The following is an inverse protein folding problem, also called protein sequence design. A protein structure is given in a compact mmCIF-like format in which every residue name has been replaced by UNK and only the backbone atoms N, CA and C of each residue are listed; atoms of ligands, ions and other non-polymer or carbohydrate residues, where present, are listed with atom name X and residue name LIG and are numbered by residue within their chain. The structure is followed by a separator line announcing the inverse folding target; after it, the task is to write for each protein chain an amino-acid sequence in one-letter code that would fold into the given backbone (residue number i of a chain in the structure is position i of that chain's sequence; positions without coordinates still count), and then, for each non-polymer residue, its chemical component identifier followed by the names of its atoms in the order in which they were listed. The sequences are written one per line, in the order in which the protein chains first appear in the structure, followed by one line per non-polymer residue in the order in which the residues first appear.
data_IF_840819453437
#
_entry.id   IF_840819453437
#
_cell.length_a   1.000
_cell.length_b   1.000
_cell.length_c   1.000
_cell.angle_alpha   90.00
_cell.angle_beta   90.00
_cell.angle_gamma   90.00
#
_symmetry.space_group_name_H-M   'P 1'
#
loop_
_entity.id
_entity.type
_entity.pdbx_description
1 polymer ?
#
# COMPACT_ATOMS: atom_id res chain seq x y z
N UNK A 1 19.41 -41.38 17.20
CA UNK A 1 19.94 -39.77 17.16
C UNK A 1 19.99 -39.40 15.94
N UNK A 2 18.22 -38.53 16.05
CA UNK A 2 18.70 -37.69 14.63
C UNK A 2 18.03 -35.99 14.90
N UNK A 3 18.92 -35.10 14.74
CA UNK A 3 19.23 -33.80 14.83
C UNK A 3 18.70 -33.19 13.14
N UNK A 4 18.54 -33.51 12.41
CA UNK A 4 18.63 -33.27 10.91
C UNK A 4 19.48 -31.68 10.91
N UNK A 5 20.22 -31.06 9.71
CA UNK A 5 20.37 -29.54 10.05
C UNK A 5 19.48 -29.12 8.89
N UNK A 6 18.52 -27.80 9.30
CA UNK A 6 17.73 -26.98 8.86
C UNK A 6 18.31 -25.43 8.96
N UNK A 7 19.06 -24.75 8.60
CA UNK A 7 18.82 -24.16 6.84
C UNK A 7 19.06 -22.93 6.82
N UNK A 8 19.91 -22.09 6.66
CA UNK A 8 20.31 -21.10 6.68
C UNK A 8 19.93 -20.37 5.59
N UNK A 9 18.06 -20.00 5.62
CA UNK A 9 17.46 -19.85 4.15
C UNK A 9 16.58 -18.57 5.27
N UNK A 10 16.71 -17.49 3.90
CA UNK A 10 15.46 -16.10 4.07
C UNK A 10 15.45 -15.19 4.42
N UNK A 11 16.93 -14.57 4.89
CA UNK A 11 16.41 -12.73 5.43
C UNK A 11 16.63 -11.51 3.96
N UNK A 12 17.41 -12.55 2.64
CA UNK A 12 17.32 -11.38 2.16
C UNK A 12 15.80 -11.26 1.30
N UNK A 13 14.83 -12.32 1.49
CA UNK A 13 13.78 -12.37 1.12
C UNK A 13 12.80 -11.33 1.67
N UNK A 14 12.87 -11.16 3.05
CA UNK A 14 12.28 -10.17 3.22
C UNK A 14 12.65 -8.95 2.57
N UNK A 15 13.83 -8.25 2.24
CA UNK A 15 14.53 -7.09 2.36
C UNK A 15 13.64 -6.62 1.01
N UNK A 16 13.79 -7.42 0.18
CA UNK A 16 13.34 -7.15 -1.68
C UNK A 16 12.14 -6.26 -1.74
N UNK A 17 11.25 -6.70 -1.15
CA UNK A 17 10.04 -6.01 -1.10
C UNK A 17 9.94 -4.85 -0.48
N UNK A 18 10.16 -4.49 0.49
CA UNK A 18 10.79 -2.70 1.74
C UNK A 18 11.27 -2.31 0.74
N UNK A 19 12.35 -2.53 -0.15
CA UNK A 19 13.59 -1.99 -0.80
C UNK A 19 12.87 -1.29 -1.83
N UNK A 20 11.54 -1.95 -2.67
CA UNK A 20 10.87 -1.94 -3.56
C UNK A 20 9.95 -0.75 -3.70
N UNK A 21 8.96 -1.37 -2.53
CA UNK A 21 7.83 -0.32 -1.84
C UNK A 21 8.46 1.03 -1.29
N UNK A 22 9.88 1.30 -0.64
CA UNK A 22 10.67 2.47 -0.67
C UNK A 22 11.26 3.16 -1.59
N UNK A 23 11.24 2.64 -3.10
CA UNK A 23 11.65 2.92 -4.44
C UNK A 23 10.04 3.54 -5.02
N UNK A 24 9.03 3.31 -4.78
CA UNK A 24 7.71 3.45 -4.74
C UNK A 24 7.66 4.89 -4.13
N UNK A 25 7.89 4.62 -3.16
CA UNK A 25 7.76 6.11 -1.97
C UNK A 25 8.06 7.00 -2.68
N UNK A 26 9.57 7.00 -2.85
CA UNK A 26 10.74 7.79 -3.57
C UNK A 26 9.94 8.41 -4.77
N UNK A 27 9.81 7.64 -5.93
CA UNK A 27 8.79 7.86 -7.18
C UNK A 27 7.67 9.27 -7.01
N UNK A 28 7.28 8.50 -5.65
CA UNK A 28 6.18 9.54 -5.38
C UNK A 28 6.34 11.25 -4.69
N UNK A 29 7.53 10.85 -3.94
CA UNK A 29 8.13 11.81 -3.22
C UNK A 29 8.50 12.58 -4.69
N UNK A 30 9.12 11.83 -5.24
CA UNK A 30 9.71 12.89 -6.37
C UNK A 30 8.87 13.95 -7.06
N UNK A 31 7.27 13.28 -7.39
CA UNK A 31 6.11 13.50 -8.36
C UNK A 31 5.74 15.01 -7.48
N UNK A 32 6.03 14.66 -6.03
CA UNK A 32 5.79 16.04 -5.40
C UNK A 32 6.67 17.48 -5.92
N UNK A 33 8.07 16.94 -5.50
CA UNK A 33 9.00 17.96 -6.05
C UNK A 33 9.00 18.62 -7.22
N UNK A 34 8.89 17.44 -8.62
CA UNK A 34 8.44 18.05 -9.62
C UNK A 34 7.43 18.72 -9.84
N UNK A 35 5.97 18.41 -9.18
CA UNK A 35 4.76 19.27 -9.03
C UNK A 35 5.00 20.64 -8.48
N UNK A 36 5.77 21.13 -7.35
CA UNK A 36 6.07 22.06 -7.31
C UNK A 36 6.88 22.80 -7.97
N UNK A 37 7.84 22.29 -8.79
CA UNK A 37 8.79 23.13 -10.09
C UNK A 37 7.99 23.35 -11.50
N UNK A 38 6.65 23.19 -11.23
CA UNK A 38 5.91 23.46 -12.45
C UNK A 38 5.90 22.42 -13.55
N UNK A 39 6.60 21.02 -13.42
CA UNK A 39 7.52 20.12 -14.50
C UNK A 39 5.99 19.00 -13.72
N UNK A 40 4.70 19.06 -14.27
CA UNK A 40 3.65 18.68 -14.37
C UNK A 40 4.00 17.11 -15.31
N UNK A 41 4.47 17.11 -16.25
CA UNK A 41 4.33 16.19 -16.83
C UNK A 41 5.66 14.92 -16.79
N UNK A 42 6.42 15.50 -16.05
CA UNK A 42 7.14 14.81 -15.66
C UNK A 42 6.80 14.31 -13.77
N UNK A 43 5.82 14.88 -12.97
CA UNK A 43 5.35 14.55 -11.76
C UNK A 43 4.28 13.08 -12.40
N UNK A 44 3.67 13.08 -13.25
CA UNK A 44 2.27 12.64 -13.62
C UNK A 44 3.29 11.37 -14.18
N UNK A 45 4.36 11.04 -14.87
CA UNK A 45 5.22 10.18 -15.36
C UNK A 45 5.88 9.22 -13.93
N UNK A 46 6.39 9.93 -12.92
CA UNK A 46 6.81 9.67 -12.10
C UNK A 46 6.05 9.06 -10.93
N UNK A 47 4.47 9.65 -10.93
CA UNK A 47 3.66 8.77 -10.20
C UNK A 47 2.95 7.38 -10.90
N UNK A 48 2.86 7.43 -12.26
CA UNK A 48 2.95 6.14 -12.92
C UNK A 48 3.53 4.74 -12.78
N UNK A 49 4.91 5.78 -12.66
CA UNK A 49 6.45 4.50 -12.31
C UNK A 49 6.00 4.44 -11.00
N UNK A 50 5.58 5.05 -10.06
CA UNK A 50 5.16 4.58 -8.30
C UNK A 50 4.35 3.58 -8.25
N UNK A 51 3.42 3.84 -9.06
CA UNK A 51 2.13 2.53 -9.25
C UNK A 51 2.85 1.48 -9.68
N UNK A 52 3.61 1.27 -10.71
CA UNK A 52 4.12 0.10 -11.43
C UNK A 52 5.48 -0.52 -10.60
N UNK A 53 5.75 0.35 -9.44
CA UNK A 53 6.70 -0.12 -8.68
C UNK A 53 5.70 -0.62 -7.86
N UNK A 54 4.99 -0.44 -7.46
CA UNK A 54 3.93 -0.90 -5.76
C UNK A 54 3.16 -1.78 -6.31
N UNK A 55 2.55 -1.96 -7.93
CA UNK A 55 2.06 -3.02 -7.83
C UNK A 55 2.90 -4.46 -8.44
N UNK A 56 4.16 -4.35 -8.61
CA UNK A 56 5.09 -5.31 -8.48
C UNK A 56 5.69 -6.24 -7.41
N UNK A 57 5.19 -4.73 -6.49
CA UNK A 57 5.74 -4.95 -5.24
C UNK A 57 5.14 -6.35 -4.09
N UNK A 58 3.90 -5.75 -4.64
CA UNK A 58 2.58 -6.19 -3.77
C UNK A 58 2.30 -7.46 -4.42
N UNK A 59 2.78 -7.61 -5.72
CA UNK A 59 2.69 -9.28 -6.43
C UNK A 59 3.85 -10.05 -5.80
N UNK A 60 4.51 -9.65 -5.80
CA UNK A 60 6.09 -10.15 -5.29
C UNK A 60 6.05 -10.76 -3.99
N UNK A 61 5.73 -9.50 -2.65
CA UNK A 61 5.25 -9.72 -1.43
C UNK A 61 4.17 -11.32 -1.47
N UNK A 62 3.15 -10.91 -2.36
CA UNK A 62 2.43 -12.28 -1.87
C UNK A 62 2.99 -13.69 -2.64
N UNK A 63 3.54 -13.70 -3.77
CA UNK A 63 4.35 -14.64 -4.58
C UNK A 63 5.47 -15.49 -3.52
N UNK A 64 6.09 -14.43 -2.84
CA UNK A 64 7.24 -14.91 -2.11
C UNK A 64 7.25 -15.51 -0.53
N UNK A 65 5.77 -15.63 -0.34
CA UNK A 65 5.01 -16.01 1.45
C UNK A 65 5.98 -15.28 2.31
N UNK A 66 6.93 -13.88 1.83
CA UNK A 66 7.46 -12.95 2.80
C UNK A 66 6.75 -11.71 3.10
N UNK A 67 5.33 -11.64 3.03
CA UNK A 67 3.88 -11.13 3.63
C UNK A 67 4.19 -10.51 4.69
N UNK A 68 4.94 -10.03 5.50
CA UNK A 68 5.23 -9.66 7.16
C UNK A 68 4.04 -8.83 7.28
N UNK A 69 3.25 -9.21 8.33
CA UNK A 69 2.64 -7.45 8.69
C UNK A 69 3.40 -6.46 8.66
N UNK A 70 4.27 -6.08 8.93
CA UNK A 70 5.25 -4.75 8.54
C UNK A 70 5.44 -4.72 7.39
N UNK A 71 5.00 -5.29 6.25
CA UNK A 71 5.38 -4.95 4.59
C UNK A 71 3.71 -4.52 4.33
N UNK A 72 2.91 -5.20 4.93
CA UNK A 72 1.44 -5.16 4.28
C UNK A 72 1.19 -3.33 4.56
N UNK A 73 1.83 -3.37 6.13
CA UNK A 73 1.24 -1.92 6.15
C UNK A 73 2.49 -0.68 5.73
N UNK A 74 3.26 -0.86 5.61
CA UNK A 74 4.64 -0.41 4.58
C UNK A 74 4.02 -0.20 3.33
N UNK A 75 3.75 -0.86 2.41
CA UNK A 75 2.84 -0.82 1.12
C UNK A 75 1.67 0.04 1.05
N UNK A 76 0.54 -0.07 2.23
CA UNK A 76 -0.53 1.07 2.42
C UNK A 76 0.32 2.23 2.46
N UNK A 77 1.17 2.58 3.27
CA UNK A 77 1.66 3.91 3.50
C UNK A 77 2.29 4.53 2.13
N UNK A 78 3.13 3.82 1.49
CA UNK A 78 3.71 4.29 0.16
C UNK A 78 2.84 4.45 -0.86
N UNK A 79 1.64 3.50 -1.04
CA UNK A 79 0.48 3.80 -1.78
C UNK A 79 -0.55 4.65 -1.96
N UNK A 80 -0.52 5.37 -0.18
CA UNK A 80 -1.35 6.83 0.08
C UNK A 80 -0.57 7.45 -0.43
N UNK A 81 0.86 7.70 -0.68
CA UNK A 81 2.14 8.62 -0.95
C UNK A 81 1.99 8.99 -2.27
N UNK A 82 2.12 7.76 -2.78
CA UNK A 82 2.05 7.84 -4.26
C UNK A 82 0.64 8.32 -5.30
N UNK A 83 -0.03 7.48 -4.66
CA UNK A 83 -1.67 7.79 -5.64
C UNK A 83 -3.13 8.25 -4.68
N UNK A 84 -2.39 8.91 -3.27
CA UNK A 84 -3.24 10.01 -2.83
C UNK A 84 -2.62 10.81 -2.76
N UNK A 85 -1.75 11.56 -2.33
CA UNK A 85 -0.67 12.98 -1.63
C UNK A 85 0.23 13.46 -3.07
N UNK A 86 0.46 12.78 -3.76
CA UNK A 86 1.48 12.78 -5.02
C UNK A 86 0.36 13.42 -5.80
N UNK A 87 -0.80 13.05 -6.72
CA UNK A 87 -1.91 13.52 -7.24
C UNK A 87 -2.97 14.57 -6.57
N UNK A 88 -2.54 14.66 -5.81
CA UNK A 88 -3.64 15.90 -4.53
C UNK A 88 -2.61 16.87 -4.94
N UNK A 89 -1.38 16.75 -4.69
CA UNK A 89 -0.38 17.60 -4.98
C UNK A 89 0.00 18.40 -6.74
N UNK A 90 -0.30 17.22 -7.39
CA UNK A 90 -0.35 17.70 -8.79
C UNK A 90 -1.98 18.39 -8.99
N UNK A 91 -2.98 18.20 -8.32
CA UNK A 91 -4.06 18.52 -8.99
C UNK A 91 -4.17 20.08 -8.05
N UNK A 92 -3.90 20.38 -6.33
CA UNK A 92 -3.16 21.71 -6.09
C UNK A 92 -2.19 22.50 -6.92
N UNK A 93 -1.09 22.53 -7.43
CA UNK A 93 -0.30 23.10 -8.31
C UNK A 93 -0.95 23.39 -9.37
N UNK A 94 -1.72 22.45 -10.25
CA UNK A 94 -2.40 22.76 -11.68
C UNK A 94 -3.19 23.49 -11.48
N UNK A 95 -4.25 23.67 -11.01
CA UNK A 95 -5.41 23.81 -10.82
C UNK A 95 -6.27 25.16 -10.18
N UNK A 96 -4.77 24.79 -8.99
CA UNK A 96 -5.71 25.34 -7.25
C UNK A 96 -5.11 26.47 -6.87
N UNK A 97 -3.65 26.51 -7.48
CA UNK A 97 -2.80 28.34 -7.26
C UNK A 97 -3.85 29.04 -7.45
N UNK A 98 -4.90 29.71 -8.26
CA UNK A 98 -5.56 30.73 -7.89
C UNK A 98 -6.40 30.89 -7.09
N UNK A 99 -7.07 29.39 -6.55
CA UNK A 99 -8.02 29.52 -5.46
C UNK A 99 -7.56 29.33 -4.05
N UNK A 100 -6.38 29.43 -3.77
CA UNK A 100 -5.52 29.31 -2.16
C UNK A 100 -6.23 28.57 -1.22
N UNK A 101 -6.76 29.19 -0.15
CA UNK A 101 -7.42 28.36 0.92
C UNK A 101 -8.62 27.29 0.48
N UNK A 102 -9.08 27.14 -1.05
CA UNK A 102 -10.48 25.82 -1.17
C UNK A 102 -9.54 25.25 -1.95
N UNK A 103 -8.31 25.32 -2.42
CA UNK A 103 -7.67 24.55 -3.18
C UNK A 103 -6.72 23.95 -2.36
N UNK A 104 -6.21 23.78 -1.01
CA UNK A 104 -5.46 23.13 -0.46
C UNK A 104 -6.83 22.55 0.01
N UNK A 105 -7.57 22.73 0.69
CA UNK A 105 -9.02 21.85 1.44
C UNK A 105 -8.96 21.12 0.27
N UNK A 106 -9.50 21.53 -0.73
CA UNK A 106 -10.18 20.44 -1.82
C UNK A 106 -8.98 19.03 -1.72
N UNK A 107 -7.65 19.36 -2.21
CA UNK A 107 -6.20 18.55 -1.67
C UNK A 107 -6.47 17.55 -0.92
N UNK A 108 -6.62 17.96 0.28
CA UNK A 108 -6.47 17.58 1.37
C UNK A 108 -7.87 16.99 1.43
N UNK A 109 -9.31 17.02 0.96
CA UNK A 109 -10.32 16.14 1.39
C UNK A 109 -10.19 15.07 0.06
N UNK A 110 -9.34 14.97 -0.89
CA UNK A 110 -9.20 13.75 -1.64
C UNK A 110 -8.00 12.71 -1.32
N UNK A 111 -7.17 13.32 -0.29
CA UNK A 111 -6.06 12.53 0.53
C UNK A 111 -6.86 12.17 1.51
N UNK A 112 -7.68 12.48 2.30
CA UNK A 112 -8.41 11.92 3.66
C UNK A 112 -9.49 10.94 2.60
N UNK A 113 -9.59 11.23 2.08
CA UNK A 113 -10.78 10.18 1.06
C UNK A 113 -10.36 8.73 0.51
N UNK A 114 -8.97 9.36 0.35
CA UNK A 114 -8.01 8.18 -0.09
C UNK A 114 -7.59 7.35 0.62
N UNK A 115 -7.18 7.95 2.07
CA UNK A 115 -6.64 7.14 3.32
C UNK A 115 -7.68 6.00 3.85
N UNK A 116 -9.35 6.82 3.60
CA UNK A 116 -10.09 5.94 4.51
C UNK A 116 -10.65 4.67 3.48
N UNK A 117 -10.58 5.10 2.07
CA UNK A 117 -10.40 3.83 0.83
C UNK A 117 -9.28 2.93 1.21
N UNK A 118 -8.24 3.30 1.71
CA UNK A 118 -7.44 2.26 1.90
C UNK A 118 -7.25 1.94 2.95
N UNK A 119 -7.32 2.05 4.56
CA UNK A 119 -7.76 2.12 5.65
C UNK A 119 -8.89 0.78 5.53
N UNK A 120 -9.77 1.12 4.91
CA UNK A 120 -10.78 0.20 5.14
C UNK A 120 -11.23 -1.21 4.08
N UNK A 121 -9.72 -1.39 3.43
CA UNK A 121 -8.69 -2.16 2.60
C UNK A 121 -8.06 -2.97 3.24
N UNK A 122 -7.15 -2.38 4.45
CA UNK A 122 -6.37 -2.98 5.20
C UNK A 122 -7.24 -3.99 6.13
N UNK A 123 -7.86 -3.38 6.87
CA UNK A 123 -8.71 -3.73 8.05
C UNK A 123 -9.45 -5.08 7.23
N UNK A 124 -9.99 -4.96 6.26
CA UNK A 124 -10.86 -6.07 5.44
C UNK A 124 -9.73 -7.18 5.07
N UNK A 125 -8.44 -6.65 4.55
CA UNK A 125 -7.48 -7.60 3.88
C UNK A 125 -6.78 -8.62 5.58
N UNK A 126 -6.81 -7.49 7.19
CA UNK A 126 -6.16 -8.11 8.05
C UNK A 126 -7.70 -9.45 8.30
N UNK A 127 -8.63 -8.92 8.19
CA UNK A 127 -10.11 -9.19 8.68
C UNK A 127 -10.37 -10.81 7.92
N UNK A 128 -9.69 -10.40 7.02
CA UNK A 128 -9.46 -12.16 5.93
C UNK A 128 -8.59 -13.09 6.25
N UNK A 129 -7.08 -12.32 7.51
CA UNK A 129 -6.43 -13.35 7.73
C UNK A 129 -7.16 -14.08 9.05
N UNK A 130 -7.70 -13.33 9.51
CA UNK A 130 -8.50 -13.66 10.55
C UNK A 130 -9.55 -15.14 9.85
N UNK A 131 -9.71 -15.90 9.25
CA UNK A 131 -10.52 -17.11 9.00
C UNK A 131 -10.03 -18.01 9.20
N UNK A 132 -8.84 -17.98 10.87
CA UNK A 132 -9.02 -18.81 12.05
C UNK A 132 -10.50 -18.13 12.76
N UNK A 133 -11.23 -19.07 12.25
CA UNK A 133 -12.51 -19.90 13.03
C UNK A 133 -12.02 -19.03 14.58
N UNK A 134 -13.35 -18.38 15.22
CA UNK A 134 -13.53 -18.44 15.98
C UNK A 134 -14.89 -18.12 16.78
N UNK A 135 -15.98 -19.15 15.70
CA UNK A 135 -17.50 -19.06 16.06
C UNK A 135 -18.10 -20.33 15.03
N UNK A 136 -18.49 -21.07 16.02
CA UNK A 136 -18.76 -22.53 15.77
C UNK A 136 -18.52 -23.51 14.34
N UNK A 137 -18.12 -24.82 14.89
CA UNK A 137 -18.14 -25.73 13.99
C UNK A 137 -19.33 -26.50 13.96
N UNK A 138 -19.68 -26.23 12.46
CA UNK A 138 -21.09 -26.52 11.78
C UNK A 138 -20.61 -28.50 11.71
N UNK A 139 -19.87 -28.99 12.67
CA UNK A 139 -20.30 -30.67 13.05
C UNK A 139 -21.36 -30.54 14.14
N UNK A 140 -21.52 -29.72 14.76
CA UNK A 140 -22.48 -30.11 15.83
C UNK A 140 -24.35 -30.12 15.99
N UNK A 141 -24.32 -28.93 14.77
CA UNK A 141 -25.80 -28.82 14.32
C UNK A 141 -26.41 -29.88 13.65
N UNK A 142 -25.61 -30.90 12.95
CA UNK A 142 -26.00 -31.92 11.71
C UNK A 142 -26.04 -33.39 12.90
N UNK A 143 -25.33 -32.98 13.79
CA UNK A 143 -25.77 -34.71 14.65
C UNK A 143 -26.83 -34.75 16.15
N UNK A 144 -27.78 -33.53 15.29
CA UNK A 144 -28.51 -33.24 16.51
C UNK A 144 -30.21 -33.56 15.40
N UNK A 145 -30.25 -33.99 15.18
CA UNK A 145 -31.14 -34.66 13.49
C UNK A 145 -30.75 -36.29 13.14
N UNK A 146 -30.14 -36.49 14.29
CA UNK A 146 -30.46 -38.61 13.63
C UNK A 146 -30.46 -39.28 15.27
#
# INVERSE_FOLDING_TARGET
MRRRPKGREKRGVYLLPNLLTAASLLCGFYALVASWKGEFVHAAVAVLLAGLFDGIDGKVARLTHSASRFGMEFDSLADLVSFGVAPAMIAYSWVLHPYGRWGWLAAFLYVICGALRLARFNVRATAAEMRHFSGLPTPAAAYGIA
#
